data_IF_647177781945
#
_entry.id   IF_647177781945
#
_cell.length_a   1.000
_cell.length_b   1.000
_cell.length_c   1.000
_cell.angle_alpha   90.00
_cell.angle_beta   90.00
_cell.angle_gamma   90.00
#
_symmetry.space_group_name_H-M   'P 1'
#
loop_
_entity.id
_entity.type
_entity.pdbx_description
1 polymer ?
#
# COMPACT_ATOMS: atom_id res chain seq x y z
N UNK A 1 -23.03 -12.24 -0.59
CA UNK A 1 -21.98 -13.10 -0.02
C UNK A 1 -21.39 -12.89 1.06
N UNK A 2 -21.22 -13.74 2.26
CA UNK A 2 -21.23 -13.47 3.75
C UNK A 2 -19.68 -13.73 3.70
N UNK A 3 -19.27 -12.02 4.16
CA UNK A 3 -18.11 -12.01 4.91
C UNK A 3 -18.03 -12.49 5.67
N UNK A 4 -17.10 -13.10 5.97
CA UNK A 4 -16.53 -14.01 7.14
C UNK A 4 -16.14 -13.09 8.29
N UNK A 5 -16.62 -13.14 9.37
CA UNK A 5 -16.05 -12.02 10.86
C UNK A 5 -14.81 -12.78 10.99
N UNK A 6 -13.65 -12.69 10.80
CA UNK A 6 -12.37 -13.29 11.33
C UNK A 6 -11.30 -12.69 11.55
N UNK A 7 -11.46 -11.23 10.64
CA UNK A 7 -9.98 -10.76 9.93
C UNK A 7 -10.22 -9.65 11.16
N UNK A 8 -11.34 -9.06 11.63
CA UNK A 8 -11.20 -7.89 12.63
C UNK A 8 -10.48 -7.88 14.03
N UNK A 9 -9.15 -7.84 13.63
CA UNK A 9 -8.47 -8.25 15.01
C UNK A 9 -7.20 -7.21 15.11
N UNK A 10 -6.49 -6.91 14.26
CA UNK A 10 -5.14 -5.92 14.03
C UNK A 10 -5.34 -4.72 14.23
N UNK A 11 -6.44 -4.10 13.93
CA UNK A 11 -6.96 -2.84 14.02
C UNK A 11 -8.08 -2.52 15.45
N UNK A 12 -8.35 -3.66 15.90
CA UNK A 12 -8.98 -3.61 17.34
C UNK A 12 -8.10 -3.88 18.33
N UNK A 13 -7.18 -4.93 18.40
CA UNK A 13 -5.94 -5.08 19.97
C UNK A 13 -5.68 -4.15 20.06
N UNK A 14 -5.66 -2.95 19.62
CA UNK A 14 -4.90 -1.93 20.03
C UNK A 14 -5.77 -1.09 20.59
N UNK A 15 -7.21 -1.37 20.80
CA UNK A 15 -8.69 -0.55 21.84
C UNK A 15 -8.93 -1.25 23.34
N UNK A 16 -8.06 -2.40 23.59
CA UNK A 16 -8.20 -2.50 25.02
C UNK A 16 -7.04 -2.23 26.17
N UNK A 17 -7.77 -0.68 26.47
CA UNK A 17 -7.94 -0.18 27.88
C UNK A 17 -8.02 1.21 27.96
N UNK A 18 -7.40 1.62 27.15
CA UNK A 18 -7.24 2.95 27.36
C UNK A 18 -7.75 3.74 26.08
N UNK A 19 -8.86 4.96 25.96
CA UNK A 19 -9.33 5.75 24.56
C UNK A 19 -8.21 6.75 25.06
N UNK A 20 -7.42 6.92 24.34
CA UNK A 20 -6.92 8.28 23.87
C UNK A 20 -6.73 8.90 23.05
N UNK A 21 -7.91 10.09 22.36
CA UNK A 21 -8.08 10.87 21.15
C UNK A 21 -6.50 11.54 20.21
N UNK A 22 -5.92 11.22 20.86
CA UNK A 22 -4.27 11.37 20.52
C UNK A 22 -3.89 10.34 19.82
N UNK A 23 -3.73 9.28 20.42
CA UNK A 23 -3.09 8.34 20.36
C UNK A 23 -3.50 7.42 18.67
N UNK A 24 -5.16 7.30 18.54
CA UNK A 24 -5.59 7.02 17.73
C UNK A 24 -5.49 7.43 16.30
N UNK A 25 -5.54 9.10 16.83
CA UNK A 25 -5.13 10.32 15.62
C UNK A 25 -4.24 9.61 14.86
N UNK A 26 -3.01 9.36 15.73
CA UNK A 26 -1.35 9.40 15.40
C UNK A 26 -1.12 7.87 15.36
N UNK A 27 -1.86 6.93 15.20
CA UNK A 27 -1.76 5.44 14.61
C UNK A 27 -2.68 5.85 12.94
N UNK A 28 -3.74 6.54 12.94
CA UNK A 28 -4.42 6.66 11.42
C UNK A 28 -3.29 7.48 10.51
N UNK A 29 -2.61 8.12 11.32
CA UNK A 29 -1.85 9.20 10.38
C UNK A 29 -0.46 8.27 9.83
N UNK A 30 -0.04 7.51 10.78
CA UNK A 30 1.22 6.34 10.54
C UNK A 30 0.33 5.42 9.26
N UNK A 31 -0.99 4.85 9.19
CA UNK A 31 -1.17 4.16 8.46
C UNK A 31 -1.33 4.68 6.79
N UNK A 32 -1.66 6.26 7.05
CA UNK A 32 -2.15 6.99 6.17
C UNK A 32 -0.68 7.30 5.07
N UNK A 33 0.60 7.32 5.99
CA UNK A 33 1.27 7.27 5.67
C UNK A 33 2.41 6.32 5.05
N UNK A 34 1.93 5.14 5.58
CA UNK A 34 2.21 3.85 4.74
C UNK A 34 1.99 3.38 3.27
N UNK A 35 0.18 3.68 3.48
CA UNK A 35 -0.23 3.54 2.46
C UNK A 35 0.39 4.41 1.01
N UNK A 36 0.66 5.73 1.59
CA UNK A 36 1.59 6.38 0.60
C UNK A 36 3.07 5.84 -0.41
N UNK A 37 3.27 5.03 1.03
CA UNK A 37 4.67 4.43 0.73
C UNK A 37 4.12 3.53 -0.34
N UNK A 38 3.37 2.57 0.17
CA UNK A 38 2.97 1.62 -0.36
C UNK A 38 3.07 1.76 -2.09
N UNK A 39 2.26 2.72 -2.28
CA UNK A 39 1.55 3.13 -3.96
C UNK A 39 2.72 3.67 -4.43
N UNK A 40 3.79 4.17 -3.85
CA UNK A 40 4.68 4.53 -4.66
C UNK A 40 5.69 3.64 -4.86
N UNK A 41 6.40 2.28 -3.80
CA UNK A 41 7.05 1.16 -4.41
C UNK A 41 6.33 0.67 -5.01
N UNK A 42 4.95 0.46 -5.60
CA UNK A 42 4.33 -0.72 -5.78
C UNK A 42 4.09 -0.25 -7.64
N UNK A 43 4.11 1.46 -7.90
CA UNK A 43 4.03 2.07 -9.25
C UNK A 43 5.59 1.65 -9.44
N UNK A 44 6.18 1.98 -8.88
CA UNK A 44 7.97 1.63 -9.42
C UNK A 44 8.76 0.86 -10.08
N UNK A 45 7.85 -0.05 -9.16
CA UNK A 45 7.98 -1.88 -9.42
C UNK A 45 7.05 -1.97 -10.89
N UNK A 46 5.80 -1.54 -10.97
CA UNK A 46 5.53 -1.93 -12.30
C UNK A 46 5.56 -0.87 -13.35
N UNK A 47 6.62 0.27 -12.82
CA UNK A 47 6.92 0.81 -13.79
C UNK A 47 8.91 0.17 -14.47
N UNK A 48 8.90 -0.78 -14.24
CA UNK A 48 10.30 -1.52 -14.07
C UNK A 48 9.91 -2.46 -14.83
N UNK A 49 8.49 -2.76 -15.46
CA UNK A 49 8.17 -4.22 -16.61
C UNK A 49 8.02 -3.84 -17.70
N UNK A 50 8.38 -4.38 -18.61
CA UNK A 50 8.39 -4.05 -19.65
C UNK A 50 7.01 -4.11 -19.93
N UNK A 51 5.97 -3.04 -20.48
CA UNK A 51 4.71 -3.10 -21.19
C UNK A 51 4.64 -3.89 -21.89
N UNK A 52 5.43 -4.69 -22.90
CA UNK A 52 4.94 -5.22 -24.00
C UNK A 52 5.06 -7.03 -23.76
N UNK A 53 5.43 -6.97 -21.90
CA UNK A 53 5.32 -8.86 -21.51
C UNK A 53 3.71 -9.15 -21.24
N UNK A 54 3.65 -9.97 -21.66
CA UNK A 54 2.09 -10.87 -21.51
C UNK A 54 1.78 -11.84 -20.84
N UNK A 55 0.93 -12.46 -19.92
CA UNK A 55 0.93 -13.74 -18.96
C UNK A 55 -0.68 -14.31 -20.08
N UNK A 56 -0.22 -15.69 -20.37
CA UNK A 56 -1.71 -16.10 -20.32
C UNK A 56 -2.04 -16.58 -18.88
N UNK A 57 -3.02 -16.21 -18.84
CA UNK A 57 -4.55 -16.08 -18.00
C UNK A 57 -5.15 -17.65 -17.55
N UNK A 58 -4.76 -18.58 -18.53
CA UNK A 58 -5.84 -19.56 -18.94
C UNK A 58 -6.92 -19.42 -19.80
N UNK A 59 -7.35 -20.29 -20.72
CA UNK A 59 -8.71 -20.04 -21.59
C UNK A 59 -8.77 -21.49 -22.00
N UNK A 60 -9.48 -21.89 -21.12
CA UNK A 60 -10.29 -23.72 -21.66
C UNK A 60 -11.58 -23.78 -22.11
N UNK A 61 -11.95 -22.06 -22.79
CA UNK A 61 -12.90 -21.97 -23.32
C UNK A 61 -12.53 -22.56 -24.75
N UNK A 62 -13.15 -24.02 -24.66
CA UNK A 62 -13.45 -24.43 -26.50
C UNK A 62 -14.30 -23.48 -26.99
N UNK A 63 -14.38 -22.88 -28.02
CA UNK A 63 -15.28 -22.62 -29.25
C UNK A 63 -15.57 -23.87 -29.64
N UNK A 64 -16.94 -23.74 -30.47
CA UNK A 64 -17.33 -24.61 -30.87
C UNK A 64 -16.98 -25.16 -32.38
N UNK A 65 -15.99 -24.31 -32.89
CA UNK A 65 -14.83 -25.04 -33.98
C UNK A 65 -14.06 -25.88 -33.31
N UNK A 66 -13.76 -26.04 -31.95
CA UNK A 66 -12.48 -26.81 -31.32
C UNK A 66 -11.37 -26.08 -31.09
N UNK A 67 -11.53 -25.01 -31.50
CA UNK A 67 -10.18 -23.95 -31.19
C UNK A 67 -10.14 -23.35 -29.54
N UNK A 68 -8.72 -23.37 -28.72
CA UNK A 68 -8.79 -22.78 -27.33
C UNK A 68 -8.45 -21.44 -27.61
N UNK A 69 -9.23 -20.43 -27.07
CA UNK A 69 -8.97 -18.93 -27.16
C UNK A 69 -7.69 -18.44 -26.14
N UNK A 70 -6.64 -18.81 -26.43
CA UNK A 70 -5.63 -18.10 -24.94
C UNK A 70 -6.41 -16.61 -24.48
N UNK A 71 -6.56 -16.43 -23.16
CA UNK A 71 -6.83 -15.16 -23.37
C UNK A 71 -5.24 -14.21 -22.34
N UNK A 72 -4.67 -13.40 -23.20
CA UNK A 72 -3.72 -12.90 -22.73
C UNK A 72 -3.73 -11.38 -22.29
N UNK A 73 -3.19 -10.90 -20.99
CA UNK A 73 -3.50 -9.62 -20.41
C UNK A 73 -1.81 -9.17 -19.92
N UNK A 74 -1.68 -7.68 -19.87
CA UNK A 74 -0.03 -7.28 -19.80
C UNK A 74 0.38 -8.20 -18.26
N UNK A 75 1.53 -8.13 -18.49
CA UNK A 75 1.97 -9.05 -16.60
C UNK A 75 1.78 -7.99 -16.09
N UNK A 76 2.19 -6.91 -15.67
CA UNK A 76 2.60 -5.49 -15.42
C UNK A 76 0.97 -5.62 -14.76
N UNK A 77 0.14 -6.20 -14.81
CA UNK A 77 -1.81 -5.87 -14.13
C UNK A 77 -2.28 -7.39 -14.20
N UNK A 78 -1.15 -8.28 -14.38
CA UNK A 78 -2.08 -9.72 -13.64
C UNK A 78 -1.85 -10.06 -12.49
N UNK A 79 -2.95 -9.98 -11.70
CA UNK A 79 -3.31 -10.38 -10.58
C UNK A 79 -2.20 -11.45 -9.92
N UNK A 80 -1.47 -12.29 -10.37
CA UNK A 80 0.07 -12.82 -9.96
C UNK A 80 1.06 -11.98 -9.96
N UNK A 81 0.84 -11.40 -10.87
CA UNK A 81 2.33 -10.38 -10.99
C UNK A 81 1.99 -9.65 -9.85
N UNK A 82 0.97 -8.39 -9.62
CA UNK A 82 0.57 -7.75 -8.56
C UNK A 82 0.33 -8.18 -6.90
N UNK A 83 0.52 -9.53 -6.93
CA UNK A 83 0.78 -10.21 -5.64
C UNK A 83 2.43 -10.23 -5.49
N UNK A 84 3.10 -11.24 -6.37
CA UNK A 84 4.21 -11.20 -6.39
C UNK A 84 4.95 -9.65 -6.11
N UNK A 85 4.29 -8.49 -6.74
CA UNK A 85 5.21 -7.48 -6.47
C UNK A 85 4.97 -6.80 -4.78
N UNK A 86 3.37 -6.60 -4.52
CA UNK A 86 2.83 -6.76 -2.66
C UNK A 86 4.19 -7.10 -1.86
N UNK A 87 3.75 -8.31 -2.01
CA UNK A 87 4.74 -9.35 -1.02
C UNK A 87 6.31 -8.53 -0.80
N UNK A 88 6.99 -7.82 -1.95
CA UNK A 88 8.32 -7.11 -1.70
C UNK A 88 7.99 -5.71 -1.64
N UNK A 89 7.02 -4.88 -1.27
CA UNK A 89 6.83 -3.65 -1.45
C UNK A 89 7.86 -3.39 0.25
N UNK A 90 7.19 -4.15 0.96
CA UNK A 90 7.46 -3.57 2.76
C UNK A 90 8.90 -4.22 3.19
N UNK A 91 9.37 -4.84 2.54
CA UNK A 91 10.84 -5.01 2.65
C UNK A 91 11.73 -3.69 2.44
N UNK A 92 10.79 -2.80 1.24
CA UNK A 92 11.88 -1.28 1.24
C UNK A 92 11.12 -0.82 2.04
N UNK A 93 11.01 -0.70 2.71
CA UNK A 93 9.91 0.34 4.06
C UNK A 93 11.23 0.54 4.90
N UNK A 94 12.17 0.21 4.99
CA UNK A 94 13.63 0.19 5.54
C UNK A 94 14.69 1.42 4.86
N UNK A 95 14.46 1.65 4.00
CA UNK A 95 14.57 2.74 2.72
C UNK A 95 13.73 4.10 2.79
N UNK A 96 12.94 3.67 3.85
CA UNK A 96 12.21 5.25 4.28
C UNK A 96 12.28 6.13 5.56
N UNK A 97 12.62 7.33 5.76
CA UNK A 97 12.31 7.75 6.78
C UNK A 97 11.48 8.84 7.03
N UNK A 98 11.24 9.70 8.13
CA UNK A 98 10.51 10.28 8.42
C UNK A 98 11.10 11.86 8.03
N UNK A 99 10.56 12.60 6.82
CA UNK A 99 11.18 13.66 6.23
C UNK A 99 9.89 14.97 6.89
N UNK A 100 10.47 15.71 7.25
CA UNK A 100 9.44 17.32 7.83
C UNK A 100 10.29 17.67 6.66
N UNK A 101 8.50 18.28 5.79
CA UNK A 101 8.83 19.54 4.86
C UNK A 101 8.97 21.17 5.40
N UNK A 102 10.52 21.74 5.27
CA UNK A 102 10.84 22.78 5.39
C UNK A 102 9.94 23.92 5.75
N UNK A 103 8.93 24.40 4.20
CA UNK A 103 8.00 25.31 4.01
C UNK A 103 6.47 25.11 5.11
N UNK A 104 6.08 23.41 4.70
CA UNK A 104 4.60 23.31 5.33
C UNK A 104 5.02 23.26 6.51
N UNK A 105 6.22 22.07 7.01
CA UNK A 105 6.32 21.75 8.39
C UNK A 105 5.43 20.23 8.28
N UNK A 106 5.14 19.39 7.20
CA UNK A 106 4.61 18.42 6.95
C UNK A 106 5.17 17.44 7.04
N UNK A 107 5.07 16.32 7.62
CA UNK A 107 5.42 15.29 8.32
C UNK A 107 5.23 13.86 7.34
N UNK A 108 6.41 13.43 6.71
CA UNK A 108 5.88 12.16 5.53
C UNK A 108 7.00 11.61 5.41
N UNK A 109 6.57 9.98 5.62
CA UNK A 109 7.89 9.14 5.22
C UNK A 109 8.25 9.64 3.79
N UNK A 110 9.36 9.65 3.74
CA UNK A 110 10.23 9.90 1.92
C UNK A 110 11.46 8.88 1.61
N UNK A 111 11.37 8.03 1.03
CA UNK A 111 12.58 6.88 0.46
C UNK A 111 13.97 8.43 0.52
N UNK A 112 15.09 7.82 1.46
CA UNK A 112 16.43 8.75 1.48
C UNK A 112 16.96 7.41 0.41
N UNK A 113 17.31 6.31 0.58
CA UNK A 113 18.18 5.39 -0.27
C UNK A 113 17.76 5.68 -1.48
N UNK A 114 18.75 5.93 -2.86
CA UNK A 114 18.35 5.70 -4.32
C UNK A 114 17.74 3.83 -4.74
N UNK A 115 17.28 3.79 -5.51
CA UNK A 115 16.76 2.90 -6.28
C UNK A 115 18.27 2.31 -6.99
N UNK A 116 17.58 0.92 -7.04
CA UNK A 116 19.04 0.37 -8.04
C UNK A 116 19.53 0.72 -9.63
N UNK A 117 18.25 1.28 -10.17
CA UNK A 117 18.55 2.62 -11.27
C UNK A 117 18.91 3.79 -11.44
N UNK A 118 19.39 4.64 -9.77
CA UNK A 118 19.05 5.74 -9.44
C UNK A 118 20.77 5.83 -8.54
N UNK A 119 21.84 4.59 -9.04
CA UNK A 119 22.49 4.69 -8.09
C UNK A 119 23.45 6.21 -8.30
N UNK A 120 23.28 7.25 -7.06
CA UNK A 120 24.12 8.73 -7.22
C UNK A 120 22.81 9.76 -7.04
N UNK A 121 21.42 9.56 -6.91
CA UNK A 121 20.80 10.66 -6.62
C UNK A 121 20.25 10.33 -5.01
N UNK A 122 20.76 11.21 -4.14
CA UNK A 122 20.50 10.81 -2.79
C UNK A 122 19.83 12.07 -2.43
N UNK A 123 18.87 12.46 -1.85
CA UNK A 123 17.94 13.28 -1.19
C UNK A 123 18.66 14.37 -0.51
N UNK A 124 18.21 15.84 0.21
CA UNK A 124 18.77 16.07 0.97
C UNK A 124 18.61 15.80 2.57
N UNK A 125 19.60 15.28 3.04
CA UNK A 125 19.14 14.46 4.73
C UNK A 125 19.04 15.60 5.63
N UNK A 126 18.96 16.76 5.25
CA UNK A 126 18.65 18.01 6.55
C UNK A 126 17.41 17.52 6.97
N UNK A 127 16.49 17.39 6.13
CA UNK A 127 14.44 17.43 6.69
C UNK A 127 14.66 16.34 7.57
N UNK A 128 15.58 15.04 7.07
CA UNK A 128 14.82 13.72 7.76
C UNK A 128 15.21 13.62 9.00
N UNK A 129 14.42 12.64 9.77
CA UNK A 129 14.51 12.24 10.62
C UNK A 129 14.57 10.81 11.14
N UNK A 130 15.76 10.29 11.33
CA UNK A 130 15.96 9.19 11.63
C UNK A 130 16.03 8.47 13.29
N UNK A 131 14.21 8.25 13.56
CA UNK A 131 14.46 7.66 14.91
C UNK A 131 14.78 6.31 15.36
N UNK A 132 15.85 6.02 14.79
CA UNK A 132 16.32 4.52 14.83
C UNK A 132 15.89 3.94 14.09
N UNK A 133 15.78 2.03 14.62
CA UNK A 133 15.38 1.13 13.84
C UNK A 133 14.29 1.28 14.39
N UNK A 134 13.40 1.97 15.34
CA UNK A 134 11.88 1.66 15.74
C UNK A 134 11.06 2.62 14.36
N UNK A 135 12.13 3.46 14.47
CA UNK A 135 11.17 4.44 13.10
C UNK A 135 10.91 3.78 11.68
N UNK A 136 11.75 2.67 11.39
CA UNK A 136 11.83 2.27 10.01
C UNK A 136 10.85 0.66 10.30
N UNK A 137 11.15 0.07 11.31
CA UNK A 137 10.04 -1.25 12.14
C UNK A 137 8.91 -0.53 12.25
N UNK A 138 8.23 0.70 12.32
CA UNK A 138 7.04 1.01 12.71
C UNK A 138 5.88 1.10 11.50
N UNK A 139 7.10 1.92 10.24
CA UNK A 139 6.73 2.05 9.43
C UNK A 139 6.23 0.53 8.39
N UNK A 140 7.17 -0.14 8.65
CA UNK A 140 7.07 -1.65 8.03
C UNK A 140 5.91 -2.51 8.88
N UNK A 141 6.16 -2.47 10.08
CA UNK A 141 4.55 -2.74 10.33
C UNK A 141 3.40 -2.59 9.93
N UNK A 142 3.33 -1.11 9.79
CA UNK A 142 2.23 -1.07 9.36
C UNK A 142 2.03 -1.26 7.92
N UNK A 143 3.17 -1.29 7.22
CA UNK A 143 3.06 -1.71 5.97
C UNK A 143 2.44 -3.29 5.85
N UNK A 144 2.99 -4.06 6.18
CA UNK A 144 2.48 -5.27 6.78
C UNK A 144 0.78 -5.71 7.00
N UNK A 145 0.60 -4.66 7.99
CA UNK A 145 -0.68 -4.48 8.16
C UNK A 145 -1.75 -4.44 6.87
N UNK A 146 -0.90 -3.13 6.57
CA UNK A 146 -2.40 -2.66 5.23
C UNK A 146 -2.11 -3.75 4.30
N UNK A 147 -0.85 -4.05 4.19
CA UNK A 147 -0.85 -5.39 2.72
C UNK A 147 -1.47 -6.90 3.12
N UNK A 148 -1.77 -6.85 4.34
CA UNK A 148 -2.62 -8.36 4.82
C UNK A 148 -4.07 -7.96 4.95
N UNK A 149 -4.24 -6.86 5.01
CA UNK A 149 -5.91 -6.37 5.31
C UNK A 149 -6.24 -6.24 3.73
N UNK A 150 -5.29 -5.54 3.22
CA UNK A 150 -6.11 -4.95 1.54
C UNK A 150 -5.56 -5.31 0.46
N UNK A 151 -4.56 -6.44 0.22
CA UNK A 151 -4.18 -7.06 -0.62
C UNK A 151 -4.83 -6.95 -2.02
N UNK A 152 -6.48 -7.94 -1.65
CA UNK A 152 -7.48 -7.94 -2.65
C UNK A 152 -7.42 -6.50 -3.17
N UNK A 153 -7.83 -5.61 -2.41
CA UNK A 153 -8.46 -4.31 -3.16
C UNK A 153 -6.91 -3.57 -3.86
N UNK A 154 -6.37 -3.68 -3.17
CA UNK A 154 -4.97 -3.23 -3.81
C UNK A 154 -4.56 -3.51 -4.88
N UNK A 155 -4.81 -4.88 -5.45
CA UNK A 155 -4.11 -5.61 -6.84
C UNK A 155 -5.93 -5.21 -7.91
N UNK A 156 -6.68 -4.87 -7.26
CA UNK A 156 -8.30 -4.80 -8.04
C UNK A 156 -8.20 -3.45 -8.23
N UNK A 157 -7.41 -2.06 -7.65
CA UNK A 157 -7.36 -1.02 -8.03
C UNK A 157 -6.42 -1.18 -9.29
N UNK A 158 -5.55 -1.68 -8.85
CA UNK A 158 -4.23 -1.25 -10.11
C UNK A 158 -4.29 -2.17 -11.10
N UNK A 159 -5.28 -3.26 -11.54
CA UNK A 159 -5.56 -3.75 -12.00
C UNK A 159 -6.46 -3.08 -13.52
N UNK A 160 -7.34 -2.19 -12.54
CA UNK A 160 -8.07 -1.45 -13.58
C UNK A 160 -7.73 -0.07 -14.15
N UNK A 161 -6.13 0.42 -13.99
CA UNK A 161 -5.74 1.25 -14.62
C UNK A 161 -6.26 2.86 -14.20
N UNK A 162 -6.80 2.91 -12.59
CA UNK A 162 -7.18 4.11 -12.28
C UNK A 162 -6.35 4.92 -12.68
N UNK A 163 -6.83 6.12 -12.71
CA UNK A 163 -6.20 7.78 -12.35
C UNK A 163 -6.39 7.86 -10.86
N UNK A 164 -5.65 8.46 -10.05
CA UNK A 164 -5.78 9.05 -8.23
C UNK A 164 -5.47 7.17 -7.41
N UNK A 165 -4.94 6.26 -7.83
CA UNK A 165 -5.21 4.69 -6.99
C UNK A 165 -4.37 5.40 -5.49
N UNK A 166 -3.67 6.11 -5.25
CA UNK A 166 -3.00 6.67 -4.22
C UNK A 166 -4.15 7.38 -3.22
N UNK A 167 -5.05 8.13 -4.09
CA UNK A 167 -6.38 9.04 -3.18
C UNK A 167 -7.71 7.86 -2.68
N UNK A 168 -7.18 7.16 -3.63
CA UNK A 168 -8.65 5.92 -3.80
C UNK A 168 -8.54 5.26 -2.44
N UNK A 169 -6.98 4.41 -2.46
CA UNK A 169 -7.18 3.09 -1.84
C UNK A 169 -6.15 4.06 -0.28
N UNK A 170 -6.45 4.80 -0.12
CA UNK A 170 -5.28 5.81 1.07
C UNK A 170 -6.79 6.07 1.53
N UNK A 171 -7.86 7.07 1.21
CA UNK A 171 -8.87 7.08 1.58
C UNK A 171 -9.34 5.85 2.13
N UNK A 172 -9.52 4.85 1.19
CA UNK A 172 -10.54 3.67 1.76
C UNK A 172 -9.99 3.24 2.80
N UNK A 173 -8.03 2.85 2.70
CA UNK A 173 -7.40 2.49 4.26
C UNK A 173 -8.13 3.40 5.40
N UNK A 174 -7.99 4.71 5.19
CA UNK A 174 -8.70 5.54 6.35
C UNK A 174 -9.95 5.97 6.77
N UNK A 175 -10.82 5.08 5.71
CA UNK A 175 -11.97 4.99 6.29
C UNK A 175 -12.13 3.58 6.92
N UNK A 176 -11.40 2.61 6.33
CA UNK A 176 -11.52 1.24 7.13
C UNK A 176 -11.31 1.46 8.48
N UNK A 177 -9.84 2.21 8.59
CA UNK A 177 -9.14 2.89 9.72
C UNK A 177 -10.29 3.70 10.94
N UNK A 178 -10.93 4.34 10.20
CA UNK A 178 -12.04 5.39 10.53
C UNK A 178 -13.31 4.59 11.15
N UNK A 179 -13.25 3.32 10.78
CA UNK A 179 -14.54 2.06 10.71
C UNK A 179 -15.27 2.36 11.98
N UNK A 180 -14.07 2.98 13.17
CA UNK A 180 -14.86 2.70 14.25
C UNK A 180 -15.49 4.42 14.21
N UNK A 181 -16.83 4.21 13.58
CA UNK A 181 -17.67 4.98 13.60
C UNK A 181 -18.26 5.47 14.77
N UNK A 182 -17.47 6.12 15.77
CA UNK A 182 -18.66 6.78 16.30
C UNK A 182 -19.64 7.54 15.91
N UNK A 183 -21.17 7.47 15.93
CA UNK A 183 -21.96 8.21 15.03
C UNK A 183 -21.30 9.51 15.45
N UNK A 184 -21.28 10.53 14.58
CA UNK A 184 -21.71 11.84 14.91
C UNK A 184 -23.02 12.09 14.79
N UNK A 185 -23.54 12.10 15.79
CA UNK A 185 -24.76 12.96 16.33
C UNK A 185 -24.28 13.40 17.99
N UNK A 186 -24.56 14.64 17.13
CA UNK A 186 -25.07 15.90 17.97
C UNK A 186 -25.17 16.33 19.90
N UNK A 187 -24.42 16.75 20.15
CA UNK A 187 -24.19 17.88 21.03
C UNK A 187 -23.01 18.22 22.09
#
# INVERSE_FOLDING_TARGET
MSFNDSNLSVCKLLTSTVYIPNLYCTILYLFLLACRAIVDELNYSISQIDPKKTINVGAFRLKPDGSLTDKKVPLARSETNLSELLDGVCGSMSDYALHVDPDTKKKQYKRFAPRSSDAGDFPDFNNFKFDGPEGSNALQFACESIVEEFEDDIISLFAKETDHVVDKLCNEVSDHCKGTKFQSDEL
#
